data_IF_512008209866
#
_entry.id   IF_512008209866
#
_cell.length_a   1.000
_cell.length_b   1.000
_cell.length_c   1.000
_cell.angle_alpha   90.00
_cell.angle_beta   90.00
_cell.angle_gamma   90.00
#
_symmetry.space_group_name_H-M   'P 1'
#
loop_
_entity.id
_entity.type
_entity.pdbx_description
1 polymer ?
#
# COMPACT_ATOMS: atom_id res chain seq x y z
N UNK A 1 25.78 12.11 -9.71
CA UNK A 1 24.18 12.37 -9.39
C UNK A 1 23.67 12.14 -7.77
N UNK A 2 23.48 13.04 -7.13
CA UNK A 2 22.85 12.80 -6.21
C UNK A 2 21.79 12.37 -5.88
N UNK A 3 21.23 11.71 -4.07
CA UNK A 3 20.16 10.95 -4.29
C UNK A 3 18.45 11.63 -5.02
N UNK A 4 18.75 12.94 -4.52
CA UNK A 4 17.51 13.97 -5.02
C UNK A 4 17.26 13.80 -6.67
N UNK A 5 17.90 14.52 -7.35
CA UNK A 5 18.40 13.98 -9.00
C UNK A 5 17.65 12.82 -9.38
N UNK A 6 18.16 11.61 -8.72
CA UNK A 6 17.85 10.51 -9.14
C UNK A 6 16.80 9.98 -8.56
N UNK A 7 16.09 10.49 -7.38
CA UNK A 7 14.56 10.28 -7.18
C UNK A 7 13.48 11.34 -8.06
N UNK A 8 13.88 12.39 -8.76
CA UNK A 8 13.56 12.73 -9.86
C UNK A 8 13.09 12.48 -11.19
N UNK A 9 14.26 12.02 -11.71
CA UNK A 9 14.57 11.03 -13.08
C UNK A 9 13.50 9.69 -12.75
N UNK A 10 13.51 9.11 -11.20
CA UNK A 10 12.85 8.01 -11.41
C UNK A 10 11.38 8.28 -11.32
N UNK A 11 10.88 9.26 -10.70
CA UNK A 11 9.70 10.03 -10.73
C UNK A 11 9.13 10.32 -12.33
N UNK A 12 9.78 10.97 -13.25
CA UNK A 12 9.50 10.69 -14.45
C UNK A 12 9.73 9.58 -15.01
N UNK A 13 10.33 8.98 -14.94
CA UNK A 13 10.68 7.59 -15.86
C UNK A 13 9.21 6.72 -15.30
N UNK A 14 9.19 6.47 -14.02
CA UNK A 14 7.86 5.64 -13.52
C UNK A 14 6.78 6.31 -14.28
N UNK A 15 6.57 7.85 -14.15
CA UNK A 15 5.14 8.27 -14.47
C UNK A 15 4.65 8.19 -15.93
N UNK A 16 5.79 8.25 -16.85
CA UNK A 16 5.90 7.99 -18.26
C UNK A 16 5.48 6.35 -18.49
N UNK A 17 5.82 5.60 -17.91
CA UNK A 17 6.05 4.36 -17.91
C UNK A 17 4.38 3.70 -17.58
N UNK A 18 4.20 4.22 -16.29
CA UNK A 18 3.20 3.72 -15.60
C UNK A 18 2.13 4.82 -15.40
N UNK A 19 1.46 5.69 -16.59
CA UNK A 19 0.63 6.85 -16.03
C UNK A 19 -0.67 6.73 -15.29
N UNK A 20 -1.42 5.55 -15.56
CA UNK A 20 -2.61 5.09 -14.75
C UNK A 20 -2.28 3.93 -13.73
N UNK A 21 -0.85 4.58 -13.29
CA UNK A 21 -0.86 3.86 -11.60
C UNK A 21 -2.05 3.77 -10.60
N UNK A 22 -2.75 2.65 -9.72
CA UNK A 22 -3.55 3.26 -9.10
C UNK A 22 -3.24 2.08 -7.85
N UNK A 23 -4.10 2.27 -6.93
CA UNK A 23 -4.37 0.88 -6.21
C UNK A 23 -4.94 0.04 -6.29
N UNK A 24 -4.21 -1.29 -5.94
CA UNK A 24 -4.99 -2.81 -6.88
C UNK A 24 -6.11 -3.48 -6.20
N UNK A 25 -6.40 -2.71 -4.93
CA UNK A 25 -7.46 -2.71 -4.11
C UNK A 25 -8.54 -2.26 -4.99
N UNK A 26 -9.79 -2.98 -4.88
CA UNK A 26 -10.48 -2.64 -5.39
C UNK A 26 -11.44 -2.12 -4.19
N UNK A 27 -12.14 -0.76 -4.45
CA UNK A 27 -13.21 -0.01 -3.25
C UNK A 27 -13.95 0.84 -3.82
N UNK A 28 -14.91 1.45 -2.96
CA UNK A 28 -15.56 2.95 -3.51
C UNK A 28 -15.70 3.78 -2.36
N UNK A 29 -15.31 3.65 -1.54
CA UNK A 29 -15.27 4.39 0.40
C UNK A 29 -13.83 4.45 0.94
N UNK A 30 -13.45 4.96 1.81
CA UNK A 30 -12.13 5.15 2.90
C UNK A 30 -12.31 3.79 3.76
N UNK A 31 -13.63 3.23 4.11
CA UNK A 31 -13.85 2.09 5.19
C UNK A 31 -13.37 0.73 3.97
N UNK A 32 -14.30 0.82 2.89
CA UNK A 32 -13.76 -0.54 2.39
C UNK A 32 -12.32 -0.57 2.02
N UNK A 33 -11.37 0.65 1.71
CA UNK A 33 -10.01 0.40 1.33
C UNK A 33 -9.36 -0.12 2.87
N UNK A 34 -9.93 0.54 3.69
CA UNK A 34 -9.48 -0.03 5.25
C UNK A 34 -9.39 -0.97 5.70
N UNK A 35 -10.64 -2.10 5.37
CA UNK A 35 -10.93 -3.14 5.43
C UNK A 35 -10.33 -4.23 4.28
N UNK A 36 -10.22 -3.73 2.90
CA UNK A 36 -9.49 -4.21 1.85
C UNK A 36 -8.36 -4.87 1.97
N UNK A 37 -7.51 -3.35 2.96
CA UNK A 37 -6.01 -3.29 2.85
C UNK A 37 -5.39 -3.85 4.52
N UNK A 38 -6.65 -4.27 5.29
CA UNK A 38 -6.50 -5.13 6.36
C UNK A 38 -6.19 -6.84 5.48
N UNK A 39 -7.12 -6.66 4.79
CA UNK A 39 -7.41 -8.55 4.28
C UNK A 39 -6.19 -8.33 3.32
N UNK A 40 -5.30 -7.60 2.93
CA UNK A 40 -4.69 -7.93 1.74
C UNK A 40 -2.89 -8.39 2.64
N UNK A 41 -3.34 -8.15 4.03
CA UNK A 41 -2.00 -8.85 4.82
C UNK A 41 -1.85 -10.25 4.66
N UNK A 42 -0.93 -10.47 3.84
CA UNK A 42 -0.24 -12.12 3.75
C UNK A 42 -1.37 -12.85 2.91
N UNK A 43 -2.30 -11.87 1.80
CA UNK A 43 -3.07 -12.14 1.04
C UNK A 43 -2.91 -11.22 -0.31
N UNK A 44 -2.95 -12.33 -1.50
CA UNK A 44 -2.53 -11.19 -2.59
C UNK A 44 -4.13 -10.45 -2.97
N UNK A 45 -3.87 -9.35 -3.83
CA UNK A 45 -5.15 -8.25 -4.11
C UNK A 45 -6.03 -8.60 -4.97
N UNK A 46 -5.95 -9.82 -5.68
CA UNK A 46 -7.01 -10.69 -6.58
C UNK A 46 -7.32 -11.50 -5.96
N UNK A 47 -7.04 -11.75 -4.98
CA UNK A 47 -8.15 -13.05 -3.28
C UNK A 47 -8.72 -11.90 -2.41
N UNK A 48 -8.41 -10.94 -2.24
CA UNK A 48 -8.68 -9.90 -1.76
C UNK A 48 -10.15 -9.46 -2.55
N UNK A 49 -10.10 -8.53 -3.63
CA UNK A 49 -10.70 -8.23 -4.88
C UNK A 49 -12.31 -9.44 -5.12
N UNK A 50 -11.98 -10.54 -4.86
CA UNK A 50 -12.62 -11.58 -4.98
C UNK A 50 -13.76 -11.95 -3.35
N UNK A 51 -13.52 -11.66 -2.48
CA UNK A 51 -14.15 -11.76 -1.42
C UNK A 51 -14.98 -10.45 -1.14
N UNK A 52 -14.13 -9.18 -1.16
CA UNK A 52 -14.94 -7.97 -0.94
C UNK A 52 -16.11 -8.04 -1.03
N UNK A 53 -16.62 -8.23 -2.68
CA UNK A 53 -17.90 -7.85 -3.28
C UNK A 53 -18.79 -8.12 -2.60
N UNK A 54 -18.81 -9.73 -1.75
CA UNK A 54 -19.94 -10.43 -1.02
C UNK A 54 -19.87 -9.43 0.50
N UNK A 55 -18.35 -9.51 1.10
CA UNK A 55 -18.64 -8.58 2.28
C UNK A 55 -19.15 -7.38 2.20
N UNK A 56 -19.03 -6.65 1.59
CA UNK A 56 -19.48 -5.71 1.19
C UNK A 56 -21.04 -5.38 0.93
N UNK A 57 -21.53 -6.55 0.35
CA UNK A 57 -22.65 -6.33 0.31
C UNK A 57 -23.69 -6.57 1.50
N UNK A 58 -22.66 -7.40 2.34
CA UNK A 58 -23.52 -8.04 3.15
C UNK A 58 -23.55 -6.91 4.83
N UNK A 59 -22.41 -6.03 4.59
CA UNK A 59 -22.26 -5.09 5.69
C UNK A 59 -22.00 -3.75 4.84
N UNK A 60 -22.93 -3.17 4.18
CA UNK A 60 -22.53 -2.09 3.20
C UNK A 60 -22.24 -0.48 3.88
N UNK A 61 -22.45 -0.73 5.05
CA UNK A 61 -21.58 0.29 6.09
C UNK A 61 -21.23 0.13 7.58
N UNK A 62 -20.64 1.35 8.26
CA UNK A 62 -19.97 0.75 9.13
C UNK A 62 -21.05 0.44 10.11
N UNK A 63 -22.20 1.03 10.44
CA UNK A 63 -23.27 0.37 10.78
C UNK A 63 -23.79 -0.93 11.25
N UNK A 64 -23.65 -1.27 9.76
CA UNK A 64 -23.63 -2.68 9.33
C UNK A 64 -22.46 -3.85 10.11
N UNK A 65 -21.39 -3.01 10.26
CA UNK A 65 -20.19 -3.94 10.44
C UNK A 65 -20.79 -4.02 12.09
N UNK A 66 -20.93 -2.79 12.60
CA UNK A 66 -21.25 -2.49 14.11
C UNK A 66 -22.32 -3.69 14.69
N UNK A 67 -23.14 -3.71 14.17
CA UNK A 67 -24.26 -4.68 14.45
C UNK A 67 -24.18 -5.87 14.00
N UNK A 68 -23.09 -6.61 12.64
CA UNK A 68 -22.82 -8.32 12.76
C UNK A 68 -22.18 -8.59 13.64
N UNK A 69 -21.41 -9.78 13.44
CA UNK A 69 -20.62 -10.56 14.45
C UNK A 69 -19.19 -11.46 13.60
N UNK A 70 -18.25 -11.13 14.75
CA UNK A 70 -16.93 -11.56 14.10
C UNK A 70 -17.00 -12.89 13.10
N UNK A 71 -17.66 -13.49 13.44
CA UNK A 71 -18.04 -15.11 12.82
C UNK A 71 -18.38 -14.76 11.49
N UNK A 72 -19.59 -14.06 11.69
CA UNK A 72 -19.81 -13.53 9.91
C UNK A 72 -18.79 -13.24 8.95
N UNK A 73 -17.89 -11.90 9.50
CA UNK A 73 -16.81 -11.68 8.93
C UNK A 73 -16.04 -13.08 8.24
N UNK A 74 -15.25 -13.17 9.29
CA UNK A 74 -14.90 -14.62 9.10
C UNK A 74 -15.02 -15.42 8.58
N UNK A 75 -16.44 -15.83 8.61
CA UNK A 75 -17.03 -16.79 7.30
C UNK A 75 -16.71 -16.30 5.74
N UNK A 76 -17.17 -15.01 5.62
CA UNK A 76 -17.26 -13.96 4.20
C UNK A 76 -15.53 -14.26 3.57
N UNK A 77 -14.68 -14.24 4.74
CA UNK A 77 -12.89 -13.90 4.54
C UNK A 77 -12.42 -14.82 4.09
N UNK A 78 -13.08 -16.19 4.82
CA UNK A 78 -12.46 -17.57 4.79
C UNK A 78 -11.45 -17.44 3.91
N UNK A 79 -11.68 -17.40 2.58
CA UNK A 79 -9.96 -18.07 2.05
C UNK A 79 -9.04 -16.85 2.03
N UNK A 80 -9.19 -15.89 2.82
CA UNK A 80 -7.95 -15.01 2.86
C UNK A 80 -7.01 -15.27 3.99
N UNK A 81 -5.97 -15.55 3.72
CA UNK A 81 -5.17 -16.39 5.22
C UNK A 81 -5.28 -15.31 6.41
N UNK A 82 -5.29 -15.96 7.51
CA UNK A 82 -5.43 -15.55 8.97
C UNK A 82 -6.93 -15.14 9.24
N UNK A 83 -7.94 -15.46 8.42
CA UNK A 83 -8.84 -14.82 8.33
C UNK A 83 -9.82 -14.85 9.64
N UNK A 84 -9.60 -15.17 11.03
CA UNK A 84 -10.27 -15.06 12.53
C UNK A 84 -9.40 -13.77 12.86
N UNK A 85 -8.41 -13.40 12.45
CA UNK A 85 -7.45 -12.59 13.29
C UNK A 85 -8.04 -11.40 12.37
N UNK A 86 -7.79 -11.69 11.12
CA UNK A 86 -8.77 -10.44 10.44
C UNK A 86 -10.03 -10.22 10.42
N UNK A 87 -10.73 -11.39 10.79
CA UNK A 87 -12.23 -10.91 11.03
C UNK A 87 -12.47 -9.84 12.45
N UNK A 88 -11.52 -10.50 13.56
CA UNK A 88 -11.30 -10.19 14.66
C UNK A 88 -10.96 -8.32 14.81
N UNK A 89 -9.93 -7.94 14.08
CA UNK A 89 -9.83 -6.94 13.84
C UNK A 89 -10.64 -5.28 12.56
N UNK A 90 -11.51 -6.02 12.13
CA UNK A 90 -12.34 -5.57 11.44
C UNK A 90 -12.69 -5.48 12.30
N UNK A 91 -13.60 -6.52 12.82
CA UNK A 91 -15.00 -5.99 14.15
C UNK A 91 -14.76 -5.09 15.16
N UNK A 92 -13.07 -5.23 15.79
CA UNK A 92 -12.87 -4.16 16.84
C UNK A 92 -12.63 -3.02 16.10
N UNK A 93 -12.02 -2.86 14.49
CA UNK A 93 -11.36 -1.50 14.27
C UNK A 93 -13.14 -0.47 13.89
N UNK A 94 -14.22 -1.57 13.50
CA UNK A 94 -15.31 -0.51 13.04
C UNK A 94 -16.27 -0.19 14.43
N UNK A 95 -15.97 -0.99 15.64
CA UNK A 95 -16.32 -0.29 17.08
C UNK A 95 -15.74 1.04 17.44
N UNK A 96 -14.68 0.96 16.97
CA UNK A 96 -13.20 2.09 17.90
C UNK A 96 -13.74 2.90 16.48
N UNK A 97 -13.95 2.86 15.51
CA UNK A 97 -14.86 4.08 14.47
C UNK A 97 -15.94 4.30 14.72
N UNK A 98 -16.84 4.03 14.92
CA UNK A 98 -17.99 4.31 15.59
C UNK A 98 -18.08 5.23 16.99
N UNK A 99 -17.44 4.47 18.21
CA UNK A 99 -17.59 4.71 19.07
C UNK A 99 -15.95 5.96 20.15
N UNK A 100 -15.06 6.12 19.04
CA UNK A 100 -14.07 6.80 19.56
C UNK A 100 -14.21 7.85 18.72
N UNK A 101 -14.56 7.84 17.40
CA UNK A 101 -14.30 8.59 15.61
C UNK A 101 -15.65 9.36 15.33
N UNK A 102 -16.83 8.89 16.05
CA UNK A 102 -17.89 9.16 15.23
C UNK A 102 -18.28 8.58 13.95
N UNK A 103 -17.38 7.70 13.28
CA UNK A 103 -17.97 7.11 12.15
C UNK A 103 -16.61 7.69 10.99
N UNK A 104 -15.68 8.62 11.47
CA UNK A 104 -15.05 9.17 10.42
C UNK A 104 -13.64 8.54 10.56
N UNK A 105 -13.23 8.09 9.07
CA UNK A 105 -11.97 7.68 9.49
C UNK A 105 -11.28 8.52 9.21
N UNK A 106 -9.40 8.53 10.25
CA UNK A 106 -8.83 9.55 10.40
C UNK A 106 -8.08 9.66 9.15
N UNK A 107 -7.27 11.17 8.98
CA UNK A 107 -6.65 11.67 7.90
C UNK A 107 -5.12 11.37 8.04
N UNK A 108 -4.61 10.68 9.20
CA UNK A 108 -3.31 10.67 9.70
C UNK A 108 -2.84 9.74 9.95
N UNK A 109 -1.27 9.23 9.79
CA UNK A 109 -1.21 8.01 10.14
C UNK A 109 -1.07 7.85 11.39
N UNK A 110 -0.36 8.91 12.59
CA UNK A 110 -0.47 8.54 13.53
C UNK A 110 -1.87 8.02 14.57
N UNK A 111 -3.27 8.93 13.98
CA UNK A 111 -4.73 8.16 14.54
C UNK A 111 -5.34 6.71 13.73
N UNK A 112 -4.62 6.64 12.42
CA UNK A 112 -5.02 4.91 11.98
C UNK A 112 -4.41 4.22 12.47
N UNK A 113 -2.58 4.79 13.23
CA UNK A 113 -2.21 3.13 13.59
C UNK A 113 -2.93 2.69 14.83
N UNK A 114 -3.69 3.36 15.82
CA UNK A 114 -4.48 3.54 16.94
C UNK A 114 -5.65 2.38 16.66
N UNK A 115 -5.84 2.14 15.69
CA UNK A 115 -7.02 1.00 14.94
C UNK A 115 -6.60 -0.10 15.11
N UNK A 116 -7.41 -1.30 15.38
CA UNK A 116 -7.45 -2.28 15.46
C UNK A 116 -6.43 -2.85 14.10
N UNK A 117 -5.69 -3.64 13.91
CA UNK A 117 -5.58 -4.19 12.66
C UNK A 117 -4.54 -3.30 11.16
N UNK A 118 -4.27 -2.20 12.10
CA UNK A 118 -4.10 -0.99 10.88
C UNK A 118 -2.40 -1.00 11.63
N UNK A 119 -1.48 -1.32 10.33
CA UNK A 119 -0.24 -1.10 10.31
C UNK A 119 0.22 0.62 9.67
N UNK A 120 1.15 0.81 9.89
CA UNK A 120 2.01 2.01 9.32
C UNK A 120 1.61 2.03 7.76
N UNK A 121 1.99 0.87 6.88
CA UNK A 121 1.86 0.76 5.70
C UNK A 121 0.56 1.15 5.31
N UNK A 122 -0.32 0.21 5.72
CA UNK A 122 -2.22 0.49 5.91
C UNK A 122 -2.13 2.09 5.94
N UNK A 123 -1.85 2.64 6.95
CA UNK A 123 -2.27 3.97 7.34
C UNK A 123 -1.14 4.93 6.21
N UNK A 124 -0.37 4.92 6.03
CA UNK A 124 0.37 5.73 4.51
C UNK A 124 -0.86 5.51 3.05
N UNK A 125 -1.22 4.29 3.05
CA UNK A 125 -2.07 4.03 1.92
C UNK A 125 -3.44 4.67 1.62
N UNK A 126 -3.90 4.72 3.18
CA UNK A 126 -5.45 5.34 3.44
C UNK A 126 -4.95 6.88 3.12
N UNK A 127 -4.31 7.23 3.50
CA UNK A 127 -3.83 8.65 3.66
C UNK A 127 -3.10 9.02 2.33
N UNK A 128 -2.67 8.49 1.66
CA UNK A 128 -2.30 8.84 0.44
C UNK A 128 -3.50 8.49 -0.55
N UNK A 129 -4.35 7.58 -0.97
CA UNK A 129 -5.58 7.61 -1.41
C UNK A 129 -6.45 7.87 -1.24
N UNK A 130 -6.96 8.49 -0.03
CA UNK A 130 -8.27 8.58 0.17
C UNK A 130 -8.20 10.19 0.13
N UNK A 131 -7.18 10.80 1.51
CA UNK A 131 -7.02 11.86 1.38
C UNK A 131 -5.93 13.03 0.67
N UNK A 132 -5.55 12.22 -0.46
CA UNK A 132 -4.49 12.92 -1.54
C UNK A 132 -3.26 13.55 -0.22
N UNK A 133 -3.26 12.85 1.13
CA UNK A 133 -2.07 13.81 1.32
C UNK A 133 -0.55 13.26 0.87
N UNK A 134 0.22 13.66 0.95
CA UNK A 134 1.81 13.31 1.02
C UNK A 134 2.39 12.04 1.67
N UNK A 135 2.15 10.48 1.29
CA UNK A 135 2.25 9.44 1.56
C UNK A 135 3.45 8.50 0.89
N UNK A 136 4.08 7.63 1.89
CA UNK A 136 4.94 7.16 1.40
C UNK A 136 4.99 5.46 1.82
N UNK A 137 4.30 4.81 1.01
CA UNK A 137 3.87 3.21 0.95
C UNK A 137 5.02 2.65 1.02
N UNK A 138 5.81 2.01 1.90
CA UNK A 138 6.92 0.79 1.95
C UNK A 138 6.56 -0.33 1.84
N UNK A 139 6.21 -0.98 0.67
CA UNK A 139 5.71 -2.27 0.75
C UNK A 139 7.52 -2.90 0.44
N UNK A 140 7.51 -4.26 -0.40
CA UNK A 140 8.22 -5.51 -0.52
C UNK A 140 8.70 -4.92 -1.91
N UNK A 141 8.26 -4.26 -2.78
CA UNK A 141 8.49 -3.88 -4.61
C UNK A 141 8.80 -2.51 -4.34
N UNK A 142 8.47 -1.31 -3.18
CA UNK A 142 9.00 0.08 -2.82
C UNK A 142 10.20 0.25 -2.34
N UNK A 143 10.50 -0.97 -1.36
CA UNK A 143 11.83 -1.27 -0.61
C UNK A 143 13.01 -1.57 -1.24
N UNK A 144 12.89 -2.65 -2.22
CA UNK A 144 13.48 -3.20 -3.36
C UNK A 144 14.39 -2.37 -4.04
N UNK A 145 13.46 -1.78 -4.89
CA UNK A 145 13.39 -1.01 -6.26
C UNK A 145 14.33 0.25 -5.80
N UNK A 146 13.99 1.18 -4.22
CA UNK A 146 14.47 2.46 -4.20
C UNK A 146 15.75 2.14 -3.19
N UNK A 147 16.18 0.80 -2.94
CA UNK A 147 17.39 0.49 -2.76
C UNK A 147 18.49 -0.13 -3.79
N UNK A 148 17.93 -0.59 -4.68
CA UNK A 148 18.45 -0.76 -5.59
C UNK A 148 19.08 0.64 -6.38
N UNK A 149 18.15 1.45 -6.82
CA UNK A 149 18.29 2.92 -7.37
C UNK A 149 19.40 3.55 -5.97
N UNK A 150 19.41 3.02 -4.97
CA UNK A 150 20.45 3.69 -4.44
C UNK A 150 19.73 5.50 -3.80
N UNK A 151 18.15 5.36 -3.39
CA UNK A 151 17.73 6.59 -2.91
C UNK A 151 17.62 6.08 -1.00
N UNK A 152 17.84 4.76 -0.94
CA UNK A 152 18.16 4.55 0.21
C UNK A 152 18.88 3.10 0.77
N UNK A 153 19.87 2.76 1.69
CA UNK A 153 20.48 1.96 1.89
C UNK A 153 19.64 1.00 3.00
N UNK A 154 18.54 0.89 3.58
CA UNK A 154 17.83 0.86 4.40
C UNK A 154 17.12 -0.32 3.69
N UNK A 155 16.69 -1.51 4.17
CA UNK A 155 15.15 -2.89 4.45
C UNK A 155 14.28 -2.23 5.42
N UNK A 156 14.70 -1.71 6.54
CA UNK A 156 13.41 -1.37 7.82
C UNK A 156 12.45 0.07 7.34
N UNK A 157 11.38 -0.94 6.75
CA UNK A 157 10.70 0.26 6.09
C UNK A 157 10.62 1.30 7.12
N UNK A 158 10.34 1.95 8.18
CA UNK A 158 10.17 3.06 8.66
C UNK A 158 11.37 4.03 8.24
N UNK A 159 12.51 3.79 8.04
CA UNK A 159 14.13 4.16 8.20
C UNK A 159 14.13 4.68 6.05
N UNK A 160 12.73 3.62 5.53
CA UNK A 160 12.96 3.68 3.84
C UNK A 160 11.63 4.86 4.03
N UNK A 161 10.78 4.90 4.32
CA UNK A 161 9.65 6.05 4.53
C UNK A 161 10.44 6.95 4.53
N UNK A 162 11.07 7.42 5.63
CA UNK A 162 12.13 8.60 6.51
C UNK A 162 12.57 9.54 5.46
N UNK A 163 13.59 8.26 4.18
CA UNK A 163 14.38 8.19 3.24
C UNK A 163 13.80 8.84 2.23
N UNK A 164 13.02 8.12 2.36
CA UNK A 164 12.23 8.48 0.77
C UNK A 164 11.08 9.78 0.94
N UNK A 165 10.83 10.13 2.01
CA UNK A 165 10.29 11.75 2.15
C UNK A 165 11.36 12.44 2.02
N UNK A 166 12.57 12.42 1.60
CA UNK A 166 13.27 13.79 2.03
C UNK A 166 13.67 13.81 0.75
N UNK A 167 13.28 12.69 -0.16
CA UNK A 167 14.08 13.06 -1.85
C UNK A 167 12.93 13.07 -2.90
N UNK A 168 11.66 12.55 -2.80
CA UNK A 168 10.41 12.70 -3.46
C UNK A 168 9.69 13.76 -3.45
N UNK A 169 9.24 14.13 -4.25
CA UNK A 169 8.80 15.38 -4.39
C UNK A 169 7.13 15.24 -3.54
N UNK A 170 6.39 16.15 -2.43
CA UNK A 170 6.04 15.12 -1.53
C UNK A 170 4.41 14.91 -1.97
N UNK A 171 3.60 15.83 -3.38
CA UNK A 171 2.71 15.28 -4.14
C UNK A 171 2.64 13.99 -5.46
N UNK A 172 4.08 13.92 -5.42
CA UNK A 172 4.37 12.50 -6.15
C UNK A 172 4.32 11.08 -5.37
N UNK A 173 4.76 11.53 -4.22
CA UNK A 173 5.33 10.61 -3.25
C UNK A 173 4.33 9.16 -3.29
N UNK A 174 3.11 8.98 -3.37
CA UNK A 174 1.96 8.04 -3.34
C UNK A 174 1.82 7.30 -4.67
N UNK A 175 2.10 7.99 -5.55
CA UNK A 175 1.96 7.30 -6.93
C UNK A 175 3.14 6.66 -7.65
N UNK A 176 4.36 7.61 -6.95
CA UNK A 176 5.57 6.95 -7.16
C UNK A 176 5.50 5.61 -6.29
N UNK A 177 5.18 5.17 -5.45
CA UNK A 177 4.27 3.84 -4.34
C UNK A 177 4.26 2.97 -5.43
N UNK A 178 2.47 3.31 -5.54
CA UNK A 178 2.00 2.62 -6.49
C UNK A 178 2.70 2.07 -8.31
N UNK A 179 3.13 2.92 -8.72
CA UNK A 179 4.08 2.49 -9.91
C UNK A 179 5.44 1.71 -9.47
N UNK A 180 5.83 1.89 -8.21
CA UNK A 180 7.07 0.88 -7.99
C UNK A 180 7.04 -0.44 -7.77
N UNK A 181 4.85 -0.65 -7.65
CA UNK A 181 4.50 -1.99 -7.78
C UNK A 181 4.26 -2.62 -8.47
N UNK A 182 3.89 -2.12 -9.97
CA UNK A 182 3.79 -2.53 -11.16
C UNK A 182 5.30 -2.56 -11.81
N UNK A 183 6.04 -1.79 -11.51
CA UNK A 183 7.67 -2.33 -12.24
C UNK A 183 7.85 -2.99 -11.79
N UNK A 184 8.20 -3.67 -10.12
CA UNK A 184 8.36 -3.96 -9.50
C UNK A 184 7.82 -5.77 -9.72
N UNK A 185 6.57 -5.51 -10.36
CA UNK A 185 5.97 -7.43 -10.37
C UNK A 185 6.53 -7.49 -12.22
N UNK A 186 6.52 -6.87 -13.07
CA UNK A 186 6.50 -6.53 -13.91
C UNK A 186 8.04 -6.78 -14.95
N UNK A 187 8.95 -5.92 -14.29
CA UNK A 187 10.66 -5.68 -14.82
C UNK A 187 11.86 -5.93 -13.58
N UNK A 188 11.35 -5.25 -12.88
CA UNK A 188 12.38 -5.20 -11.41
C UNK A 188 12.01 -6.01 -10.44
N UNK A 189 11.85 -7.42 -10.92
CA UNK A 189 11.46 -8.61 -9.89
C UNK A 189 12.26 -9.07 -9.03
N UNK A 190 12.68 -9.20 -7.58
CA UNK A 190 13.33 -10.12 -6.80
C UNK A 190 14.43 -10.87 -7.66
N UNK A 191 14.31 -11.79 -7.75
CA UNK A 191 15.41 -12.68 -8.60
C UNK A 191 16.31 -12.33 -9.88
N UNK A 192 15.24 -12.47 -10.80
CA UNK A 192 16.04 -12.07 -11.96
C UNK A 192 14.91 -11.03 -12.58
N UNK A 193 15.60 -9.66 -12.63
CA UNK A 193 15.25 -8.54 -12.55
C UNK A 193 15.79 -8.53 -14.19
N UNK A 194 14.58 -7.71 -14.74
CA UNK A 194 14.90 -7.69 -16.29
C UNK A 194 15.93 -6.06 -16.99
N UNK A 195 16.74 -5.95 -16.29
CA UNK A 195 17.68 -4.48 -16.30
C UNK A 195 17.79 -4.19 -17.34
N UNK A 196 17.56 -4.36 -18.84
CA UNK A 196 17.68 -4.16 -20.40
C UNK A 196 16.24 -3.77 -20.71
N UNK A 197 14.89 -3.90 -20.27
CA UNK A 197 13.71 -3.28 -20.56
C UNK A 197 13.18 -2.38 -19.37
N UNK A 198 14.27 -1.79 -19.09
CA UNK A 198 14.11 -1.00 -17.01
C UNK A 198 14.01 0.39 -17.75
N UNK A 199 13.28 1.12 -17.46
CA UNK A 199 13.17 2.63 -17.85
C UNK A 199 14.23 3.24 -17.01
N UNK A 200 14.50 2.80 -15.82
CA UNK A 200 15.30 3.50 -14.93
C UNK A 200 17.21 3.10 -14.76
N UNK A 201 17.48 1.94 -16.40
CA UNK A 201 18.59 1.40 -15.98
C UNK A 201 19.92 2.31 -16.01
N UNK A 202 19.56 3.56 -16.97
CA UNK A 202 20.58 4.36 -17.04
C UNK A 202 21.31 5.03 -16.25
N UNK A 203 20.37 5.31 -15.11
CA UNK A 203 20.64 6.17 -13.96
C UNK A 203 20.56 5.00 -12.61
N UNK A 204 20.14 3.67 -12.90
CA UNK A 204 20.43 2.55 -11.31
C UNK A 204 21.66 2.55 -10.90
N UNK A 205 22.00 2.96 -9.36
CA UNK A 205 23.05 2.75 -8.85
C UNK A 205 23.35 1.15 -8.81
N UNK A 206 22.22 0.30 -8.25
CA UNK A 206 22.80 -0.89 -8.12
C UNK A 206 22.34 -2.55 -8.97
N UNK A 207 22.06 -1.77 -10.34
CA UNK A 207 21.63 -3.26 -11.30
C UNK A 207 22.07 -4.08 -10.79
N UNK A 208 21.58 -5.45 -10.55
CA UNK A 208 21.74 -6.77 -10.63
C UNK A 208 21.98 -7.77 -11.76
N UNK A 209 21.16 -7.16 -13.26
CA UNK A 209 21.95 -7.36 -14.05
C UNK A 209 22.23 -6.32 -15.15
N UNK A 210 23.46 -5.75 -15.02
CA UNK A 210 23.79 -4.59 -15.76
C UNK A 210 23.59 -5.05 -17.41
N UNK A 211 23.70 -4.04 -18.02
CA UNK A 211 23.71 -3.95 -19.87
C UNK A 211 25.08 -3.65 -20.10
N UNK A 212 25.79 -4.77 -20.53
CA UNK A 212 27.41 -4.48 -21.25
C UNK A 212 27.24 -3.50 -22.33
#
# INVERSE_FOLDING_TARGET
>A
MTKKERALLAVEALKKEYPGAVCSLEYQDPLQLLIATRLSAQCTDARVNLVTPALFARFPTLEAFCAGSEEEIAELIRSCGLYKTKARDIFAMCHVLRDSYNGVIPDTVDELTKLPGVGRKTANLVVGDIYKKSAVVTDTHCIRITGRLGLTESNVPLKVEKDLRAVLPPEESNDFCHRTVLHGRAVCTARNPKCALCCMNSFCKNPVNPIE
#
